data_IF_984573563910
#
_entry.id   IF_984573563910
#
_cell.length_a   1.000
_cell.length_b   1.000
_cell.length_c   1.000
_cell.angle_alpha   90.00
_cell.angle_beta   90.00
_cell.angle_gamma   90.00
#
_symmetry.space_group_name_H-M   'P 1'
#
loop_
_entity.id
_entity.type
_entity.pdbx_description
1 polymer ?
#
# COMPACT_ATOMS: atom_id res chain seq x y z
N UNK A 1 17.92 1.57 5.36
CA UNK A 1 16.40 1.49 5.41
C UNK A 1 15.93 2.13 4.43
N UNK A 2 14.62 1.80 3.99
CA UNK A 2 14.01 1.97 2.74
C UNK A 2 12.74 2.30 3.09
N UNK A 3 11.94 3.05 2.23
CA UNK A 3 10.42 4.02 2.82
C UNK A 3 9.80 3.54 1.67
N UNK A 4 8.03 2.36 1.77
CA UNK A 4 7.97 2.41 0.47
C UNK A 4 6.49 3.13 0.50
N UNK A 5 5.49 3.27 -0.72
CA UNK A 5 4.05 4.54 -0.44
C UNK A 5 3.63 3.72 -1.70
N UNK A 6 2.27 3.29 -0.85
CA UNK A 6 1.36 2.76 -1.66
C UNK A 6 0.46 3.85 -1.78
N UNK A 7 0.09 4.49 -2.73
CA UNK A 7 -1.25 5.31 -2.80
C UNK A 7 -2.71 4.26 -3.57
N UNK A 8 -3.66 5.05 -3.00
CA UNK A 8 -5.15 4.56 -3.19
C UNK A 8 -5.77 4.03 -4.56
N UNK A 9 -4.53 4.59 -6.04
CA UNK A 9 -4.39 3.74 -7.15
C UNK A 9 -4.35 2.95 -7.38
N UNK A 10 -3.13 2.39 -6.57
CA UNK A 10 -2.42 1.07 -6.59
C UNK A 10 -3.67 0.08 -5.51
N UNK A 11 -3.85 0.67 -4.73
CA UNK A 11 -4.81 -0.12 -3.18
C UNK A 11 -6.64 -0.15 -3.89
N UNK A 12 -6.69 -0.86 -5.17
CA UNK A 12 -8.30 -0.94 -5.72
C UNK A 12 -9.23 -1.39 -4.59
N UNK A 13 -8.51 -2.62 -4.16
CA UNK A 13 -8.97 -3.71 -3.31
C UNK A 13 -7.96 -4.64 -2.61
N UNK A 14 -8.62 -5.74 -1.48
CA UNK A 14 -7.60 -6.34 -1.02
C UNK A 14 -7.14 -7.28 -1.92
N UNK A 15 -7.43 -7.86 -3.13
CA UNK A 15 -6.36 -8.79 -4.00
C UNK A 15 -5.22 -7.54 -4.24
N UNK A 16 -4.97 -6.36 -4.31
CA UNK A 16 -4.46 -5.41 -4.52
C UNK A 16 -3.37 -5.13 -3.50
N UNK A 17 -3.50 -5.30 -2.32
CA UNK A 17 -2.53 -5.25 -1.12
C UNK A 17 -2.01 -6.30 -1.17
N UNK A 18 -2.38 -7.33 -1.59
CA UNK A 18 -1.72 -8.71 -1.61
C UNK A 18 -0.33 -8.51 -2.91
N UNK A 19 -0.66 -7.92 -3.67
CA UNK A 19 0.36 -7.92 -4.89
C UNK A 19 1.42 -6.36 -4.51
N UNK A 20 0.87 -5.54 -3.55
CA UNK A 20 1.96 -5.20 -2.93
C UNK A 20 2.92 -5.34 -2.15
N UNK A 21 1.95 -6.58 -0.87
CA UNK A 21 2.80 -7.43 -0.54
C UNK A 21 3.97 -8.10 -0.72
N UNK A 22 3.72 -8.72 -2.26
CA UNK A 22 4.38 -9.70 -3.15
C UNK A 22 5.86 -8.90 -3.41
N UNK A 23 5.87 -7.36 -3.52
CA UNK A 23 6.61 -6.56 -4.01
C UNK A 23 7.66 -6.71 -2.76
N UNK A 24 7.13 -6.56 -1.22
CA UNK A 24 7.80 -6.32 -0.25
C UNK A 24 8.88 -7.10 -0.07
N UNK A 25 7.91 -8.10 -0.02
CA UNK A 25 8.89 -9.91 0.00
C UNK A 25 10.39 -9.90 -0.47
N UNK A 26 10.69 -8.78 -1.43
CA UNK A 26 11.82 -8.58 -2.48
C UNK A 26 12.67 -8.30 -1.14
N UNK A 27 12.68 -7.50 0.09
CA UNK A 27 13.09 -7.08 0.89
C UNK A 27 13.13 -7.79 1.69
N UNK A 28 12.91 -9.03 1.63
CA UNK A 28 13.10 -9.80 3.45
C UNK A 28 14.41 -9.77 3.94
N UNK A 29 14.16 -9.29 5.50
CA UNK A 29 15.37 -9.70 6.17
C UNK A 29 16.16 -8.11 6.36
N UNK A 30 15.26 -7.03 5.40
CA UNK A 30 15.96 -5.59 5.76
C UNK A 30 14.70 -4.78 6.42
N UNK A 31 15.51 -3.89 7.03
CA UNK A 31 14.60 -2.90 7.83
C UNK A 31 13.66 -1.76 6.77
N UNK A 32 12.53 -1.84 6.83
CA UNK A 32 11.69 -1.45 5.84
C UNK A 32 10.81 -0.76 6.63
N UNK A 33 10.08 0.70 6.46
CA UNK A 33 8.99 1.25 6.44
C UNK A 33 7.54 1.48 5.24
N UNK A 34 6.36 0.97 5.72
CA UNK A 34 5.55 1.00 4.58
C UNK A 34 4.47 2.19 5.19
N UNK A 35 4.21 3.02 3.77
CA UNK A 35 3.08 4.13 4.22
C UNK A 35 2.39 4.06 3.40
N UNK A 36 0.66 3.75 3.99
CA UNK A 36 -0.40 3.33 2.84
C UNK A 36 -1.47 4.23 2.99
N UNK A 37 -2.03 4.85 1.76
CA UNK A 37 -3.11 5.38 2.06
C UNK A 37 -4.54 4.73 1.83
N UNK A 38 -5.57 5.46 2.28
CA UNK A 38 -7.10 4.92 2.15
C UNK A 38 -7.05 3.62 1.13
N UNK A 39 -7.81 2.92 0.78
CA UNK A 39 -8.32 2.55 -0.38
C UNK A 39 -9.04 3.47 -1.46
N UNK A 40 -8.82 3.17 -3.10
CA UNK A 40 -9.14 4.07 -3.88
C UNK A 40 -10.63 5.00 -3.53
N UNK A 41 -10.46 6.06 -3.96
CA UNK A 41 -11.56 6.82 -3.51
C UNK A 41 -12.51 6.76 -2.28
N UNK A 42 -11.90 5.93 -1.30
CA UNK A 42 -12.71 5.75 0.34
C UNK A 42 -12.25 6.92 0.80
N UNK A 43 -11.67 7.75 0.84
CA UNK A 43 -11.60 9.22 1.17
C UNK A 43 -12.33 10.25 1.10
N UNK A 44 -12.67 10.06 -0.30
CA UNK A 44 -13.50 10.71 -0.91
C UNK A 44 -15.05 10.67 -0.24
N UNK A 45 -15.63 9.02 0.12
CA UNK A 45 -16.52 9.01 0.40
C UNK A 45 -16.75 9.27 2.12
N UNK A 46 -15.74 9.32 2.53
CA UNK A 46 -15.54 9.87 4.16
C UNK A 46 -15.65 11.01 4.16
N UNK A 47 -15.14 12.13 3.76
CA UNK A 47 -15.23 12.96 3.53
C UNK A 47 -16.69 13.67 3.01
N UNK A 48 -16.93 13.21 2.13
CA UNK A 48 -18.36 13.80 1.76
C UNK A 48 -19.92 13.22 2.39
#
# INVERSE_FOLDING_TARGET
>A
MKVFKFGGGVLKSGKDAFKSAEILRLFEGQKIIVVISAFNKVTDKIER
#
